data_IF_412355753505
#
_entry.id   IF_412355753505
#
_cell.length_a   1.000
_cell.length_b   1.000
_cell.length_c   1.000
_cell.angle_alpha   90.00
_cell.angle_beta   90.00
_cell.angle_gamma   90.00
#
_symmetry.space_group_name_H-M   'P 1'
#
loop_
_entity.id
_entity.type
_entity.pdbx_description
1 polymer ?
#
# COMPACT_ATOMS: atom_id res chain seq x y z
N UNK A 1 -49.34 -0.94 -37.48
CA UNK A 1 -48.81 -1.63 -36.36
C UNK A 1 -47.36 -1.62 -36.48
N UNK A 2 -46.68 -0.73 -35.73
CA UNK A 2 -44.91 -1.16 -35.83
C UNK A 2 -44.42 -2.12 -35.18
N UNK A 3 -43.82 -3.20 -35.53
CA UNK A 3 -43.15 -4.14 -34.86
C UNK A 3 -42.31 -3.59 -33.43
N UNK A 4 -42.20 -4.09 -32.72
CA UNK A 4 -41.10 -3.22 -32.03
C UNK A 4 -39.63 -4.50 -31.81
N UNK A 5 -38.46 -3.10 -31.72
CA UNK A 5 -37.63 -3.54 -31.95
C UNK A 5 -36.54 -4.83 -31.07
N UNK A 6 -35.70 -5.49 -31.38
CA UNK A 6 -35.63 -6.57 -30.44
C UNK A 6 -34.51 -6.02 -29.29
N UNK A 7 -34.94 -6.18 -27.97
CA UNK A 7 -33.86 -5.83 -26.93
C UNK A 7 -32.80 -6.18 -27.08
N UNK A 8 -31.53 -5.27 -27.13
CA UNK A 8 -30.47 -6.69 -26.86
C UNK A 8 -29.86 -6.63 -25.28
N UNK A 9 -29.57 -7.80 -25.29
CA UNK A 9 -28.68 -8.06 -23.86
C UNK A 9 -27.82 -7.35 -23.42
N UNK A 10 -28.05 -6.71 -22.56
CA UNK A 10 -26.90 -5.72 -21.69
C UNK A 10 -25.42 -6.67 -21.63
N UNK A 11 -24.23 -5.96 -21.78
CA UNK A 11 -23.06 -6.80 -21.43
C UNK A 11 -22.59 -7.27 -20.50
N UNK A 12 -22.87 -8.31 -19.95
CA UNK A 12 -21.86 -9.00 -18.69
C UNK A 12 -20.99 -8.14 -17.54
N UNK A 13 -21.17 -8.21 -16.40
CA UNK A 13 -19.73 -7.34 -15.80
C UNK A 13 -18.53 -8.34 -16.56
N UNK A 14 -17.28 -7.66 -16.73
CA UNK A 14 -16.37 -8.45 -16.71
C UNK A 14 -16.28 -8.68 -14.98
N UNK A 15 -15.64 -10.10 -15.03
CA UNK A 15 -14.88 -11.50 -14.10
C UNK A 15 -14.20 -10.44 -13.29
N UNK A 16 -14.09 -9.52 -12.38
CA UNK A 16 -12.64 -8.89 -11.70
C UNK A 16 -12.12 -10.13 -11.61
N UNK A 17 -10.82 -10.27 -11.29
CA UNK A 17 -10.02 -11.20 -11.07
C UNK A 17 -9.87 -11.23 -9.78
N UNK A 18 -10.64 -12.35 -8.76
CA UNK A 18 -10.43 -12.56 -7.54
C UNK A 18 -9.20 -12.52 -6.86
N UNK A 19 -8.52 -11.95 -5.68
CA UNK A 19 -7.54 -11.40 -5.52
C UNK A 19 -6.79 -13.19 -5.16
N UNK A 20 -5.91 -13.37 -5.08
CA UNK A 20 -5.62 -15.37 -4.33
C UNK A 20 -5.32 -15.38 -2.78
N UNK A 21 -6.66 -15.44 -2.19
CA UNK A 21 -6.85 -15.74 -0.88
C UNK A 21 -5.52 -16.83 -0.27
N UNK A 22 -4.42 -16.15 -0.59
CA UNK A 22 -3.57 -17.29 0.03
C UNK A 22 -2.97 -16.98 1.27
N UNK A 23 -3.65 -17.03 2.39
CA UNK A 23 -3.01 -17.00 3.54
C UNK A 23 -2.63 -18.59 4.18
N UNK A 24 -1.56 -18.84 3.13
CA UNK A 24 -0.64 -20.22 3.46
C UNK A 24 0.28 -19.86 4.69
N UNK A 25 0.06 -20.30 6.21
CA UNK A 25 1.23 -19.85 6.91
C UNK A 25 2.20 -20.03 6.55
N UNK A 26 3.40 -18.95 6.64
CA UNK A 26 4.75 -19.40 6.58
C UNK A 26 5.04 -20.02 7.11
N UNK A 27 5.81 -20.87 7.27
CA UNK A 27 6.51 -21.89 8.37
C UNK A 27 7.77 -21.35 8.56
N UNK A 28 7.89 -21.17 9.87
CA UNK A 28 8.86 -21.03 10.70
C UNK A 28 10.52 -21.22 9.96
N UNK A 29 11.05 -19.92 9.71
CA UNK A 29 12.13 -20.16 9.55
C UNK A 29 13.28 -20.30 10.40
N UNK A 30 14.87 -21.25 9.74
CA UNK A 30 15.87 -21.56 10.80
C UNK A 30 16.35 -20.53 11.25
N UNK A 31 16.23 -19.59 10.86
CA UNK A 31 16.54 -17.86 11.70
C UNK A 31 15.76 -17.69 12.99
N UNK A 32 14.50 -18.01 12.69
CA UNK A 32 13.76 -18.23 13.88
C UNK A 32 13.40 -19.12 14.72
N UNK A 33 13.35 -20.21 14.45
CA UNK A 33 14.04 -21.35 14.74
C UNK A 33 15.33 -21.53 16.00
N UNK A 34 16.41 -20.24 15.38
CA UNK A 34 17.23 -20.58 16.28
C UNK A 34 17.12 -19.86 17.19
N UNK A 35 17.24 -18.36 16.85
CA UNK A 35 16.80 -17.59 18.06
C UNK A 35 15.66 -17.97 18.79
N UNK A 36 14.51 -18.86 18.55
CA UNK A 36 13.80 -19.32 19.50
C UNK A 36 14.52 -20.37 21.16
N UNK A 37 15.27 -20.66 19.97
CA UNK A 37 15.72 -22.25 20.71
C UNK A 37 16.92 -21.79 21.92
N UNK A 38 17.92 -20.42 21.26
CA UNK A 38 18.67 -19.66 22.14
C UNK A 38 18.16 -19.62 23.28
N UNK A 39 16.91 -18.64 22.94
CA UNK A 39 15.86 -17.75 24.17
C UNK A 39 15.66 -18.68 25.14
N UNK A 40 15.08 -19.57 24.52
CA UNK A 40 14.04 -20.70 25.53
C UNK A 40 15.59 -21.31 26.37
N UNK A 41 16.28 -21.73 25.66
CA UNK A 41 17.90 -22.60 26.68
C UNK A 41 18.40 -21.70 27.48
N UNK A 42 18.54 -20.36 27.35
CA UNK A 42 19.42 -18.98 28.27
C UNK A 42 17.89 -18.76 29.40
N UNK A 43 16.58 -18.74 29.16
CA UNK A 43 15.89 -18.68 30.15
C UNK A 43 15.69 -20.06 31.08
N UNK A 44 15.69 -21.26 30.41
CA UNK A 44 15.84 -22.53 31.55
C UNK A 44 17.29 -22.80 31.78
N UNK A 45 18.20 -22.30 32.07
CA UNK A 45 19.65 -21.95 32.81
C UNK A 45 19.38 -20.92 33.33
N UNK A 46 18.68 -19.80 33.65
CA UNK A 46 18.76 -18.91 34.21
C UNK A 46 17.59 -19.53 35.41
N UNK A 47 16.91 -20.38 35.03
CA UNK A 47 15.80 -20.59 36.43
C UNK A 47 16.92 -22.47 37.02
N UNK A 48 17.02 -22.77 36.28
CA UNK A 48 18.59 -23.05 37.25
C UNK A 48 18.79 -22.76 38.22
N UNK A 49 19.52 -21.89 37.73
CA UNK A 49 20.92 -20.69 38.68
C UNK A 49 20.05 -20.56 39.65
N UNK A 50 18.59 -19.65 39.60
CA UNK A 50 18.01 -19.56 40.31
C UNK A 50 17.30 -20.30 41.71
N UNK A 51 16.92 -21.73 40.95
CA UNK A 51 16.62 -22.35 42.02
C UNK A 51 17.41 -23.45 42.46
N UNK A 52 18.94 -23.07 42.39
CA UNK A 52 20.05 -23.63 43.42
C UNK A 52 19.74 -25.26 43.11
N UNK A 53 19.30 -26.04 41.62
CA UNK A 53 18.90 -27.09 41.41
C UNK A 53 20.57 -27.88 41.05
N UNK A 54 21.60 -27.16 40.25
CA UNK A 54 23.09 -27.04 39.56
C UNK A 54 23.92 -26.50 40.02
N UNK A 55 25.49 -26.49 40.36
CA UNK A 55 26.57 -25.89 40.69
C UNK A 55 26.55 -24.76 39.49
N UNK A 56 26.98 -23.44 40.03
CA UNK A 56 26.99 -22.50 39.50
C UNK A 56 28.20 -22.43 38.60
N UNK A 57 29.30 -23.13 39.02
CA UNK A 57 30.43 -23.10 38.41
C UNK A 57 30.42 -24.22 36.77
N UNK A 58 29.66 -24.72 36.85
CA UNK A 58 28.89 -25.59 35.31
C UNK A 58 28.04 -24.48 34.93
N UNK A 59 27.07 -24.03 35.51
CA UNK A 59 26.18 -23.48 34.82
C UNK A 59 26.26 -21.76 33.77
N UNK A 60 27.15 -21.11 34.73
CA UNK A 60 27.87 -20.26 34.21
C UNK A 60 28.67 -19.99 32.50
N UNK A 61 29.29 -21.02 32.85
CA UNK A 61 29.83 -21.16 31.29
C UNK A 61 28.49 -21.38 29.92
N UNK A 62 27.77 -22.20 29.79
CA UNK A 62 26.74 -22.81 29.52
C UNK A 62 25.87 -21.58 29.36
N UNK A 63 25.50 -20.67 30.30
CA UNK A 63 24.90 -19.59 29.80
C UNK A 63 25.71 -18.28 29.04
N UNK A 64 27.28 -18.20 29.12
CA UNK A 64 27.95 -17.48 28.53
C UNK A 64 27.29 -17.56 27.20
N UNK A 65 27.80 -19.17 26.85
CA UNK A 65 27.72 -20.03 25.23
C UNK A 65 26.39 -19.41 24.81
N UNK A 66 25.27 -19.57 25.73
CA UNK A 66 23.89 -19.52 25.15
C UNK A 66 23.65 -18.54 24.65
N UNK A 67 24.24 -17.06 25.62
CA UNK A 67 23.85 -15.68 25.28
C UNK A 67 24.65 -15.21 23.76
N UNK A 68 25.96 -15.75 23.39
CA UNK A 68 26.54 -15.81 22.63
C UNK A 68 26.02 -16.33 21.49
N UNK A 69 25.47 -17.20 21.29
CA UNK A 69 24.42 -18.31 20.36
C UNK A 69 23.52 -17.38 20.29
N UNK A 70 22.51 -16.44 21.26
CA UNK A 70 21.26 -15.89 21.32
C UNK A 70 21.76 -14.51 20.30
N UNK A 71 22.89 -13.74 20.70
CA UNK A 71 23.42 -12.25 20.14
C UNK A 71 23.56 -12.95 18.50
N UNK A 72 24.29 -13.75 18.32
CA UNK A 72 24.19 -14.15 16.60
C UNK A 72 23.16 -14.73 15.83
N UNK A 73 21.85 -15.22 16.74
CA UNK A 73 20.36 -15.63 16.52
C UNK A 73 20.06 -14.26 16.01
N UNK A 74 19.97 -13.31 16.85
CA UNK A 74 19.33 -11.76 16.51
C UNK A 74 20.44 -11.07 15.10
N UNK A 75 21.45 -10.92 15.52
CA UNK A 75 22.41 -10.67 14.62
C UNK A 75 21.30 -11.22 12.56
N UNK A 76 21.69 -12.31 12.84
CA UNK A 76 21.26 -12.88 11.54
C UNK A 76 19.58 -12.52 11.62
N UNK A 77 19.10 -12.78 12.52
CA UNK A 77 17.52 -12.25 12.07
C UNK A 77 17.16 -10.71 11.55
N UNK A 78 17.94 -9.87 12.40
CA UNK A 78 18.47 -9.05 11.46
C UNK A 78 18.32 -8.49 10.20
N UNK A 79 19.47 -9.17 10.24
CA UNK A 79 19.99 -9.20 8.65
C UNK A 79 19.41 -9.96 7.42
N UNK A 80 18.63 -11.08 7.87
CA UNK A 80 17.69 -11.47 6.86
C UNK A 80 16.21 -10.31 6.72
N UNK A 81 15.88 -9.65 7.84
CA UNK A 81 14.91 -8.99 7.63
C UNK A 81 15.32 -7.48 6.87
N UNK A 82 16.35 -6.96 7.18
CA UNK A 82 16.88 -6.17 6.05
C UNK A 82 17.31 -6.91 4.40
N UNK A 83 17.68 -7.93 3.98
CA UNK A 83 17.30 -8.16 2.93
C UNK A 83 16.08 -8.27 2.64
N UNK A 84 15.36 -8.76 3.33
CA UNK A 84 14.01 -8.99 2.39
C UNK A 84 13.04 -7.28 2.39
N UNK A 85 13.28 -6.53 3.23
CA UNK A 85 12.92 -5.15 3.11
C UNK A 85 13.45 -4.63 1.48
N UNK A 86 15.39 -5.01 1.58
CA UNK A 86 15.50 -4.50 0.23
C UNK A 86 14.90 -4.98 -0.78
N UNK A 87 15.06 -6.36 -1.34
CA UNK A 87 14.10 -7.49 -1.95
C UNK A 87 12.59 -6.42 -2.18
N UNK A 88 11.95 -6.17 -1.50
CA UNK A 88 10.74 -5.43 -1.58
C UNK A 88 10.92 -3.94 -1.89
N UNK A 89 11.47 -3.13 -1.85
CA UNK A 89 11.91 -2.21 -2.10
C UNK A 89 12.20 -2.28 -3.95
N UNK A 90 13.22 -3.03 -4.10
CA UNK A 90 13.63 -3.13 -5.42
C UNK A 90 12.50 -4.00 -6.05
N UNK A 91 11.54 -4.99 -5.47
CA UNK A 91 10.58 -5.17 -6.37
C UNK A 91 9.45 -3.98 -6.75
N UNK A 92 9.27 -3.08 -6.10
CA UNK A 92 8.57 -2.22 -6.07
C UNK A 92 9.39 -0.87 -7.19
N UNK A 93 10.11 -0.66 -6.75
CA UNK A 93 11.32 0.31 -8.18
C UNK A 93 10.80 -0.53 -9.30
N UNK A 94 10.91 -1.38 -9.57
CA UNK A 94 10.50 -2.14 -10.52
C UNK A 94 9.63 -2.02 -11.52
N UNK A 95 8.21 -2.56 -10.88
CA UNK A 95 7.06 -1.91 -10.78
C UNK A 95 6.29 -0.75 -11.20
N UNK A 96 6.70 0.14 -10.32
CA UNK A 96 6.72 1.21 -10.87
C UNK A 96 7.57 1.99 -12.45
N UNK A 97 8.07 1.22 -12.77
CA UNK A 97 9.46 1.60 -13.60
C UNK A 97 8.58 0.90 -14.83
N UNK A 98 7.92 -0.15 -14.57
CA UNK A 98 7.40 -0.82 -15.57
C UNK A 98 6.13 0.11 -16.10
N UNK A 99 5.66 0.79 -14.55
CA UNK A 99 4.15 1.56 -15.00
C UNK A 99 4.29 2.83 -15.60
N UNK A 100 5.45 3.85 -15.73
CA UNK A 100 5.98 4.64 -15.93
C UNK A 100 6.45 4.40 -17.50
N UNK A 101 6.78 3.34 -17.76
CA UNK A 101 7.03 2.84 -19.37
C UNK A 101 5.45 2.74 -20.37
N UNK A 102 4.45 1.94 -19.41
CA UNK A 102 3.11 1.80 -20.38
C UNK A 102 2.40 2.91 -19.87
N UNK A 103 2.69 3.78 -19.13
CA UNK A 103 2.08 5.21 -18.90
C UNK A 103 2.18 6.07 -20.21
N UNK A 104 3.95 6.19 -20.41
CA UNK A 104 4.30 6.82 -21.90
C UNK A 104 3.93 6.33 -22.63
N UNK A 105 3.77 4.83 -23.22
CA UNK A 105 3.42 4.19 -24.48
C UNK A 105 2.02 4.84 -24.41
N UNK A 106 0.88 4.70 -23.49
CA UNK A 106 -0.60 5.31 -23.39
C UNK A 106 -0.49 6.56 -24.07
N UNK A 107 0.21 7.39 -23.59
CA UNK A 107 0.09 8.87 -23.41
C UNK A 107 0.25 8.99 -24.93
N UNK A 108 1.56 8.27 -25.84
CA UNK A 108 1.77 8.61 -27.04
C UNK A 108 0.94 7.97 -27.85
N UNK A 109 0.25 6.94 -27.91
CA UNK A 109 -1.41 6.34 -28.36
C UNK A 109 -1.94 7.40 -28.38
N UNK A 110 -2.46 7.79 -27.34
CA UNK A 110 -3.40 8.82 -27.43
C UNK A 110 -3.14 10.28 -28.04
N UNK A 111 -2.00 10.60 -27.53
CA UNK A 111 -1.60 12.26 -28.54
C UNK A 111 -1.89 11.45 -29.92
N UNK A 112 -1.28 10.18 -30.32
CA UNK A 112 -1.61 9.96 -31.82
C UNK A 112 -2.85 10.10 -32.13
N UNK A 113 -4.09 9.51 -31.68
CA UNK A 113 -5.21 9.29 -31.50
C UNK A 113 -6.18 10.42 -31.83
N UNK A 114 -5.48 11.10 -30.99
CA UNK A 114 -6.38 12.79 -30.93
C UNK A 114 -5.67 13.36 -32.28
N UNK A 115 -4.16 13.39 -32.33
CA UNK A 115 -3.76 14.04 -33.69
C UNK A 115 -4.47 13.71 -35.19
N UNK A 116 -4.69 12.41 -35.16
CA UNK A 116 -5.93 11.93 -36.06
C UNK A 116 -6.86 12.54 -36.24
N UNK A 117 -7.95 12.45 -34.92
CA UNK A 117 -9.13 12.93 -34.93
C UNK A 117 -8.86 14.93 -35.07
N UNK A 118 -7.74 14.85 -34.50
CA UNK A 118 -7.93 16.74 -34.94
C UNK A 118 -7.80 16.76 -36.38
N UNK A 119 -6.83 16.09 -37.65
CA UNK A 119 -6.72 16.15 -38.71
C UNK A 119 -8.03 16.08 -39.06
N UNK A 120 -9.11 15.55 -38.89
CA UNK A 120 -10.57 14.92 -39.33
C UNK A 120 -11.12 16.35 -39.36
N UNK A 121 -11.39 17.35 -38.09
CA UNK A 121 -11.66 18.41 -38.09
C UNK A 121 -11.33 19.18 -38.88
N UNK A 122 -9.94 19.42 -39.52
CA UNK A 122 -9.37 20.77 -39.62
C UNK A 122 -9.71 20.58 -40.96
N UNK A 123 -10.00 19.38 -41.97
CA UNK A 123 -10.27 19.18 -43.13
C UNK A 123 -11.82 19.20 -43.00
N UNK A 124 -12.87 19.44 -42.03
CA UNK A 124 -13.92 19.25 -41.82
C UNK A 124 -14.04 21.03 -41.98
N UNK A 125 -13.30 21.61 -41.11
CA UNK A 125 -13.54 23.06 -40.78
C UNK A 125 -13.16 23.85 -41.93
N UNK A 126 -12.16 23.30 -42.96
CA UNK A 126 -11.98 24.01 -44.28
C UNK A 126 -13.07 23.21 -45.44
N UNK A 127 -13.80 22.85 -45.32
CA UNK A 127 -14.68 22.17 -46.03
C UNK A 127 -14.39 21.18 -46.76
N UNK A 128 -13.09 20.80 -46.81
CA UNK A 128 -12.49 19.57 -47.77
C UNK A 128 -13.36 18.19 -47.29
N UNK A 129 -14.13 18.37 -46.37
CA UNK A 129 -14.72 16.62 -45.61
C UNK A 129 -16.32 17.54 -45.68
N UNK A 130 -16.87 16.70 -45.76
CA UNK A 130 -18.53 16.46 -45.33
C UNK A 130 -19.03 15.93 -44.08
N UNK A 131 -19.83 15.89 -43.37
CA UNK A 131 -20.25 15.60 -41.98
C UNK A 131 -20.16 14.08 -41.93
N UNK A 132 -20.32 13.79 -42.49
CA UNK A 132 -20.28 11.82 -43.30
C UNK A 132 -19.39 11.56 -44.28
N UNK A 133 -18.10 10.73 -44.26
CA UNK A 133 -17.52 10.14 -45.15
C UNK A 133 -17.56 8.58 -45.14
N UNK A 134 -17.89 8.07 -46.56
CA UNK A 134 -17.87 6.25 -46.38
C UNK A 134 -16.41 6.05 -47.00
N UNK A 135 -15.84 5.40 -46.42
CA UNK A 135 -14.82 4.28 -47.35
C UNK A 135 -14.96 3.07 -47.56
N UNK A 136 -14.45 2.23 -47.65
CA UNK A 136 -14.57 1.23 -48.59
C UNK A 136 -15.15 0.15 -47.24
N UNK A 137 -14.63 0.01 -46.23
CA UNK A 137 -14.74 -0.53 -45.07
C UNK A 137 -15.38 0.20 -43.53
N UNK A 138 -14.95 1.06 -43.48
CA UNK A 138 -15.11 1.96 -42.23
C UNK A 138 -15.92 3.86 -42.38
N UNK A 139 -16.83 4.18 -41.90
CA UNK A 139 -16.85 5.55 -42.12
C UNK A 139 -16.34 6.58 -40.74
N UNK A 140 -16.56 7.63 -41.21
CA UNK A 140 -15.95 8.75 -40.22
C UNK A 140 -17.41 9.74 -40.24
N UNK A 141 -17.74 10.00 -39.27
CA UNK A 141 -18.75 10.91 -38.85
C UNK A 141 -18.44 12.43 -38.03
N UNK A 142 -18.40 13.64 -38.27
CA UNK A 142 -18.12 14.48 -37.38
C UNK A 142 -19.44 14.67 -37.22
N UNK A 143 -20.26 15.16 -35.59
CA UNK A 143 -20.94 15.57 -34.83
C UNK A 143 -20.59 16.79 -33.83
N UNK A 144 -21.62 17.47 -33.57
CA UNK A 144 -21.83 18.28 -32.23
C UNK A 144 -21.89 17.74 -30.94
N UNK A 145 -20.62 17.48 -30.29
CA UNK A 145 -20.93 17.77 -28.75
C UNK A 145 -22.22 18.10 -27.94
N UNK A 146 -23.03 17.40 -27.17
CA UNK A 146 -24.11 17.89 -26.40
C UNK A 146 -23.84 19.63 -25.76
N UNK A 147 -24.43 20.21 -25.98
CA UNK A 147 -23.87 21.74 -25.00
C UNK A 147 -23.50 21.36 -23.74
N UNK A 148 -22.33 21.77 -23.49
CA UNK A 148 -21.61 22.07 -22.15
C UNK A 148 -22.46 23.78 -21.57
N UNK A 149 -22.70 23.41 -20.19
CA UNK A 149 -22.60 24.51 -19.54
C UNK A 149 -20.81 24.96 -19.08
N UNK A 150 -20.62 26.19 -19.11
CA UNK A 150 -19.50 26.84 -18.47
C UNK A 150 -20.15 27.64 -17.34
N UNK A 151 -19.46 27.57 -16.25
CA UNK A 151 -19.60 27.92 -14.66
C UNK A 151 -18.28 29.25 -15.17
N UNK A 152 -18.39 30.84 -15.49
CA UNK A 152 -17.76 31.64 -15.63
C UNK A 152 -17.04 32.41 -14.25
N UNK A 153 -18.76 32.83 -13.63
CA UNK A 153 -18.13 32.70 -11.75
C UNK A 153 -19.46 32.30 -11.41
N UNK A 154 -18.95 31.22 -10.19
CA UNK A 154 -19.59 30.38 -9.16
C UNK A 154 -20.69 31.41 -8.25
N UNK A 155 -20.04 32.72 -8.07
CA UNK A 155 -20.50 33.49 -7.26
C UNK A 155 -21.91 33.85 -7.58
N UNK A 156 -21.95 34.13 -8.95
CA UNK A 156 -22.98 34.10 -9.47
C UNK A 156 -24.31 33.70 -9.60
N UNK A 157 -24.16 31.88 -9.41
CA UNK A 157 -25.08 31.28 -9.70
C UNK A 157 -26.01 31.71 -8.48
N UNK A 158 -27.02 31.17 -9.09
CA UNK A 158 -28.48 31.33 -8.05
C UNK A 158 -28.06 29.79 -7.22
N UNK A 159 -29.07 29.98 -5.64
CA UNK A 159 -28.83 28.78 -5.33
C UNK A 159 -29.47 27.66 -5.52
N UNK A 160 -30.09 27.29 -6.77
CA UNK A 160 -31.15 26.75 -6.89
C UNK A 160 -30.16 26.01 -8.04
N UNK A 161 -29.06 26.21 -8.47
CA UNK A 161 -28.78 25.56 -9.31
C UNK A 161 -27.32 24.96 -8.07
N UNK A 162 -26.88 24.98 -7.18
CA UNK A 162 -25.49 24.77 -6.08
C UNK A 162 -26.50 23.57 -5.58
N UNK A 163 -25.56 22.92 -5.46
CA UNK A 163 -25.90 21.62 -4.36
C UNK A 163 -24.51 22.20 -2.91
N UNK A 164 -25.09 21.96 -1.90
CA UNK A 164 -24.08 21.45 -0.95
C UNK A 164 -23.94 20.26 -0.76
N UNK A 165 -22.40 19.88 -0.25
CA UNK A 165 -22.21 18.75 -0.52
C UNK A 165 -21.79 18.70 1.36
N UNK A 166 -22.31 18.44 2.51
CA UNK A 166 -21.35 17.81 3.69
C UNK A 166 -21.49 16.44 3.67
N UNK A 167 -20.17 16.58 4.36
CA UNK A 167 -19.95 14.96 4.58
C UNK A 167 -19.05 14.95 5.86
N UNK A 168 -19.37 14.27 6.90
CA UNK A 168 -19.10 13.77 8.25
C UNK A 168 -18.23 12.82 7.80
N UNK A 169 -16.82 13.12 8.54
CA UNK A 169 -15.64 12.18 8.47
C UNK A 169 -15.27 11.93 11.08
N UNK A 170 -15.28 10.79 11.13
CA UNK A 170 -14.70 11.06 12.35
C UNK A 170 -13.52 11.11 12.92
N UNK A 171 -13.49 12.29 13.16
CA UNK A 171 -12.11 12.76 13.96
C UNK A 171 -11.94 11.76 15.16
N UNK A 172 -10.91 10.70 14.25
CA UNK A 172 -10.18 10.12 15.42
C UNK A 172 -9.06 11.04 16.54
N UNK A 173 -8.68 12.02 16.06
CA UNK A 173 -7.93 12.73 16.88
C UNK A 173 -8.42 13.04 18.38
N UNK A 174 -9.67 13.95 18.25
CA UNK A 174 -10.16 14.02 19.12
C UNK A 174 -11.13 12.77 19.40
N UNK A 175 -11.40 12.04 19.24
CA UNK A 175 -12.04 10.66 19.94
C UNK A 175 -10.79 10.21 20.59
N UNK A 176 -9.66 10.21 20.05
CA UNK A 176 -8.89 9.44 20.89
C UNK A 176 -8.45 10.55 22.21
N UNK A 177 -8.21 12.12 21.94
CA UNK A 177 -7.60 12.96 23.31
C UNK A 177 -8.76 12.88 24.55
N UNK A 178 -10.11 12.75 23.52
CA UNK A 178 -11.46 12.60 24.48
C UNK A 178 -11.30 11.11 25.35
N UNK A 179 -10.74 10.10 25.02
CA UNK A 179 -10.92 8.62 25.83
C UNK A 179 -9.21 8.78 26.37
N UNK A 180 -8.35 9.30 26.06
CA UNK A 180 -7.31 9.78 27.09
C UNK A 180 -7.32 10.51 27.83
N UNK A 181 -8.61 11.63 28.00
CA UNK A 181 -8.57 12.44 28.93
C UNK A 181 -9.95 11.63 30.23
N UNK A 182 -10.21 10.74 29.69
CA UNK A 182 -11.03 10.20 30.65
C UNK A 182 -12.69 10.16 30.07
N UNK A 183 -12.88 10.42 29.18
CA UNK A 183 -14.16 10.52 28.30
C UNK A 183 -14.56 9.43 27.67
N UNK A 184 -15.58 8.51 27.75
CA UNK A 184 -15.89 7.32 27.35
C UNK A 184 -16.53 8.10 25.93
N UNK A 185 -16.23 7.29 24.61
CA UNK A 185 -16.78 8.05 23.38
C UNK A 185 -17.60 6.90 23.07
N UNK A 186 -18.74 6.64 23.08
CA UNK A 186 -19.41 5.14 22.28
C UNK A 186 -19.04 5.16 20.98
N UNK A 187 -18.93 3.48 20.77
CA UNK A 187 -18.38 3.79 19.57
C UNK A 187 -17.00 3.66 18.98
N UNK A 188 -16.11 3.74 20.09
CA UNK A 188 -14.85 4.00 19.82
C UNK A 188 -14.19 3.69 20.92
N UNK A 189 -13.08 2.91 20.74
CA UNK A 189 -12.30 2.11 22.23
C UNK A 189 -10.45 2.25 21.81
N UNK A 190 -9.69 2.64 22.39
CA UNK A 190 -8.42 2.56 22.24
C UNK A 190 -7.67 1.52 22.58
N UNK A 191 -7.33 0.97 21.13
CA UNK A 191 -6.62 -0.30 21.81
C UNK A 191 -4.73 0.08 21.15
N UNK A 192 -4.32 -0.31 22.05
CA UNK A 192 -2.62 -0.62 22.37
C UNK A 192 -1.83 -1.48 21.66
N UNK A 193 -0.78 -1.61 20.06
CA UNK A 193 -0.41 -2.80 19.98
C UNK A 193 0.87 -2.76 19.91
N UNK A 194 1.59 -3.98 20.26
CA UNK A 194 3.07 -4.00 20.18
C UNK A 194 3.27 -4.10 18.75
N UNK A 195 4.73 -3.01 18.41
CA UNK A 195 5.45 -3.43 17.24
C UNK A 195 6.57 -3.87 17.09
N UNK A 196 7.37 -4.53 16.10
CA UNK A 196 8.84 -5.09 16.27
C UNK A 196 9.54 -3.88 15.17
N UNK A 197 10.59 -3.24 16.11
CA UNK A 197 11.56 -2.94 15.09
C UNK A 197 12.83 -3.14 15.36
N UNK A 198 13.94 -3.32 13.99
CA UNK A 198 14.93 -3.74 13.69
C UNK A 198 15.44 -2.37 13.32
N UNK A 199 17.19 -2.34 14.68
CA UNK A 199 18.02 -1.16 14.62
C UNK A 199 19.24 -1.80 14.97
N UNK A 200 20.21 -1.32 14.36
CA UNK A 200 21.42 -1.58 14.67
C UNK A 200 21.96 -1.34 15.83
N UNK A 201 22.87 -2.44 16.78
CA UNK A 201 22.77 -1.98 17.86
C UNK A 201 24.01 -0.74 18.13
N UNK A 202 23.91 0.03 19.31
CA UNK A 202 24.94 0.93 19.59
C UNK A 202 26.55 0.60 19.31
N UNK A 203 27.68 0.73 18.73
CA UNK A 203 28.77 0.42 18.59
C UNK A 203 28.92 0.91 20.61
N UNK A 204 30.09 0.64 21.35
CA UNK A 204 31.43 0.28 21.56
C UNK A 204 31.13 1.90 22.71
N UNK A 205 31.24 2.60 21.52
CA UNK A 205 31.68 4.04 21.91
C UNK A 205 30.19 4.30 22.23
N UNK A 206 29.19 4.15 21.58
CA UNK A 206 28.20 4.67 21.79
C UNK A 206 27.25 3.91 23.23
N UNK A 207 27.63 2.43 22.91
CA UNK A 207 26.94 2.66 24.57
C UNK A 207 28.03 3.12 25.73
N UNK A 208 29.13 3.67 25.77
CA UNK A 208 29.97 4.61 26.55
C UNK A 208 28.82 5.66 26.70
N UNK A 209 29.10 6.39 25.92
CA UNK A 209 28.53 7.88 25.64
C UNK A 209 27.25 7.91 26.54
N UNK A 210 26.28 6.96 26.13
CA UNK A 210 24.94 6.90 26.94
C UNK A 210 24.73 6.37 28.13
N UNK A 211 25.64 5.75 28.45
CA UNK A 211 26.18 5.41 30.50
C UNK A 211 26.48 6.87 31.07
N UNK A 212 26.84 7.60 30.45
CA UNK A 212 27.65 8.75 30.86
C UNK A 212 26.15 9.67 31.19
N UNK A 213 24.85 9.60 30.63
CA UNK A 213 24.06 10.47 30.42
C UNK A 213 22.57 9.90 31.94
N UNK A 214 23.05 8.90 32.41
CA UNK A 214 22.01 8.63 33.68
C UNK A 214 22.54 9.10 35.05
#
# INVERSE_FOLDING_TARGET
>A
MPTPKPSQPKPSPKPTPAKPNRTRAIPESVVQRSLSLSSRKAARLWMQLESGMADPTDLLPALQQAQGHQEDAVDIHVALRQHIDAEIAAAQARLDALAAVHEADIQRLKRWANSLDQGVLDLHEQGLMADEAVGQTYRIRVKHNPPSCIVLDEAMIPEPYLKAKTTYTPDKSAIKSAIQGGEAVPGADLVRKRKVVYEAAPTSLGRMTDQAQV
#
